data_IF_941312754102
#
_entry.id   IF_941312754102
#
_cell.length_a   1.000
_cell.length_b   1.000
_cell.length_c   1.000
_cell.angle_alpha   90.00
_cell.angle_beta   90.00
_cell.angle_gamma   90.00
#
_symmetry.space_group_name_H-M   'P 1'
#
loop_
_entity.id
_entity.type
_entity.pdbx_description
1 polymer ?
#
# COMPACT_ATOMS: atom_id res chain seq x y z
N UNK A 1 14.46 2.89 -23.17
CA UNK A 1 14.16 2.85 -21.10
C UNK A 1 12.58 2.61 -21.65
N UNK A 2 12.53 1.17 -20.99
CA UNK A 2 11.08 0.87 -20.58
C UNK A 2 10.78 1.61 -19.81
N UNK A 3 9.44 2.04 -20.47
CA UNK A 3 8.28 2.60 -19.64
C UNK A 3 7.97 2.01 -18.36
N UNK A 4 8.04 2.59 -17.25
CA UNK A 4 7.67 2.05 -15.89
C UNK A 4 5.92 2.52 -15.78
N UNK A 5 5.62 1.38 -15.46
CA UNK A 5 3.85 1.33 -15.49
C UNK A 5 3.50 1.14 -13.96
N UNK A 6 3.03 1.79 -13.16
CA UNK A 6 2.29 1.25 -12.08
C UNK A 6 1.31 0.51 -11.95
N UNK A 7 1.17 -0.89 -11.15
CA UNK A 7 -0.18 -1.83 -11.11
C UNK A 7 -1.14 -0.82 -10.93
N UNK A 8 -2.65 -0.85 -11.46
CA UNK A 8 -3.68 -0.53 -11.30
C UNK A 8 -3.80 -0.91 -9.63
N UNK A 9 -3.75 -2.04 -9.06
CA UNK A 9 -3.50 -2.37 -7.71
C UNK A 9 -2.59 -3.50 -7.86
N UNK A 10 -1.99 -3.83 -6.70
CA UNK A 10 -1.52 -4.67 -6.05
C UNK A 10 -1.33 -4.74 -4.35
N UNK A 11 -1.31 -5.94 -4.11
CA UNK A 11 -1.37 -6.23 -2.66
C UNK A 11 -0.75 -7.53 -2.15
N UNK A 12 -0.44 -7.41 -0.97
CA UNK A 12 0.73 -8.88 -0.13
C UNK A 12 -0.82 -9.00 0.97
N UNK A 13 -1.08 -10.33 1.54
CA UNK A 13 -2.32 -10.54 2.26
C UNK A 13 -2.33 -11.64 3.33
N UNK A 14 -3.18 -11.75 4.26
CA UNK A 14 -2.38 -12.55 5.01
C UNK A 14 -4.51 -13.37 5.27
N UNK A 15 -4.31 -14.80 5.28
CA UNK A 15 -5.17 -16.06 5.43
C UNK A 15 -4.91 -16.48 6.80
N UNK A 16 -6.31 -16.93 7.31
CA UNK A 16 -6.40 -17.67 8.00
C UNK A 16 -7.47 -19.15 7.73
N UNK A 17 -6.92 -20.22 7.72
CA UNK A 17 -7.93 -21.17 8.03
C UNK A 17 -8.95 -21.18 9.27
N UNK A 18 -10.33 -20.97 8.86
CA UNK A 18 -11.31 -21.05 9.70
C UNK A 18 -11.19 -22.26 10.63
N UNK A 19 -10.86 -23.57 10.29
CA UNK A 19 -10.78 -25.12 10.97
C UNK A 19 -9.83 -25.09 11.21
N UNK A 20 -8.45 -24.56 10.89
CA UNK A 20 -7.03 -24.78 11.53
C UNK A 20 -5.84 -23.60 12.00
N UNK A 21 -5.17 -23.60 13.00
CA UNK A 21 -4.33 -22.41 13.18
C UNK A 21 -3.46 -22.07 12.10
N UNK A 22 -3.50 -22.87 11.15
CA UNK A 22 -2.89 -22.46 9.82
C UNK A 22 -2.92 -21.02 9.23
N UNK A 23 -2.27 -20.37 9.26
CA UNK A 23 -1.76 -18.96 8.15
C UNK A 23 -1.40 -19.30 6.96
N UNK A 24 -1.81 -18.14 6.15
CA UNK A 24 -1.03 -18.18 4.56
C UNK A 24 -1.08 -16.78 4.09
N UNK A 25 0.24 -16.13 3.63
CA UNK A 25 0.73 -15.00 3.59
C UNK A 25 1.31 -15.08 2.07
N UNK A 26 0.45 -14.60 0.81
CA UNK A 26 0.42 -13.91 -0.28
C UNK A 26 0.32 -13.11 -0.84
N UNK A 27 0.73 -12.70 -2.39
CA UNK A 27 0.49 -11.55 -2.91
C UNK A 27 -0.74 -11.96 -4.25
N UNK A 28 -1.05 -10.63 -4.45
CA UNK A 28 -2.50 -10.80 -5.56
C UNK A 28 -2.68 -9.24 -6.67
N UNK A 29 -2.58 -8.78 -7.42
CA UNK A 29 -3.33 -8.21 -8.23
C UNK A 29 -5.03 -8.01 -8.03
N UNK A 30 -5.57 -8.87 -7.43
CA UNK A 30 -7.05 -8.92 -7.26
C UNK A 30 -7.32 -10.04 -6.26
N UNK A 31 -7.46 -9.41 -5.23
CA UNK A 31 -7.84 -10.15 -3.66
C UNK A 31 -9.25 -11.16 -3.78
N UNK A 32 -10.34 -10.14 -4.18
CA UNK A 32 -11.86 -11.11 -4.27
C UNK A 32 -11.87 -11.88 -4.91
N UNK A 33 -10.78 -11.95 -6.68
CA UNK A 33 -10.64 -13.27 -7.04
C UNK A 33 -9.76 -14.40 -6.13
N UNK A 34 -8.74 -13.70 -5.84
CA UNK A 34 -7.89 -14.81 -4.94
C UNK A 34 -8.09 -15.60 -3.82
N UNK A 35 -8.93 -14.83 -3.36
CA UNK A 35 -10.15 -15.91 -2.01
C UNK A 35 -10.32 -16.70 -2.79
N UNK A 36 -11.79 -16.83 -3.37
CA UNK A 36 -12.08 -17.34 -4.00
C UNK A 36 -11.45 -19.00 -4.65
N UNK A 37 -10.21 -18.60 -5.32
CA UNK A 37 -9.35 -19.34 -5.93
C UNK A 37 -8.87 -20.31 -5.02
N UNK A 38 -8.50 -19.60 -3.44
CA UNK A 38 -8.18 -20.55 -2.20
C UNK A 38 -9.24 -21.37 -1.69
N UNK A 39 -10.38 -21.15 -2.03
CA UNK A 39 -11.30 -21.63 -1.67
C UNK A 39 -11.99 -22.53 -2.19
N UNK A 40 -11.33 -22.93 -3.49
CA UNK A 40 -11.55 -23.89 -4.48
C UNK A 40 -12.82 -23.34 -5.17
N UNK A 41 -13.77 -22.45 -5.34
CA UNK A 41 -14.65 -21.77 -6.07
C UNK A 41 -14.13 -21.70 -7.59
N UNK A 42 -13.08 -20.89 -7.39
CA UNK A 42 -11.94 -20.87 -8.90
C UNK A 42 -10.85 -21.89 -9.18
N UNK A 43 -10.78 -21.65 -10.59
CA UNK A 43 -9.04 -23.09 -10.68
C UNK A 43 -8.13 -21.72 -10.37
N UNK A 44 -6.57 -22.84 -10.20
CA UNK A 44 -5.45 -21.51 -10.22
C UNK A 44 -5.06 -21.43 -8.62
N UNK A 45 -5.71 -22.02 -7.57
CA UNK A 45 -5.49 -21.76 -6.31
C UNK A 45 -4.15 -22.43 -5.89
N UNK A 46 -3.65 -21.92 -4.85
CA UNK A 46 -2.05 -22.24 -4.43
C UNK A 46 -2.36 -23.63 -4.14
N UNK A 47 -1.07 -24.64 -4.54
CA UNK A 47 -1.22 -26.26 -3.82
C UNK A 47 -1.07 -25.94 -2.76
N UNK A 48 -0.72 -25.47 -1.49
CA UNK A 48 -0.55 -25.45 -0.34
C UNK A 48 -1.64 -24.93 0.68
N UNK A 49 -2.67 -24.07 -0.18
CA UNK A 49 -3.97 -23.92 0.56
C UNK A 49 -5.12 -25.20 -0.42
N UNK A 50 -4.75 -26.25 -0.81
CA UNK A 50 -6.15 -27.32 -1.02
C UNK A 50 -6.35 -27.79 0.05
N UNK A 51 -6.25 -28.09 0.95
CA UNK A 51 -6.15 -29.25 2.26
C UNK A 51 -6.87 -28.37 3.73
N UNK A 52 -6.59 -27.19 3.65
CA UNK A 52 -6.69 -26.33 4.97
C UNK A 52 -8.52 -25.25 4.68
N UNK A 53 -9.14 -25.15 3.97
CA UNK A 53 -10.20 -24.48 3.07
C UNK A 53 -11.43 -24.60 4.56
N UNK A 54 -12.07 -23.72 5.23
CA UNK A 54 -12.20 -22.60 4.30
C UNK A 54 -11.27 -21.49 4.59
N UNK A 55 -10.40 -20.51 3.64
CA UNK A 55 -9.60 -19.23 3.93
C UNK A 55 -10.53 -18.38 4.30
N UNK A 56 -10.40 -17.52 5.49
CA UNK A 56 -10.60 -15.78 5.50
C UNK A 56 -9.59 -15.12 5.30
N UNK A 57 -9.66 -14.35 4.62
CA UNK A 57 -8.69 -13.12 4.29
C UNK A 57 -8.63 -12.21 5.60
N UNK A 58 -7.76 -11.89 6.30
CA UNK A 58 -7.91 -10.77 7.95
C UNK A 58 -7.09 -9.26 7.56
N UNK A 59 -6.21 -9.74 6.81
CA UNK A 59 -5.43 -8.44 6.40
C UNK A 59 -4.55 -7.89 5.38
N UNK A 60 -4.93 -7.01 4.44
CA UNK A 60 -3.94 -6.34 3.43
C UNK A 60 -3.28 -5.61 3.39
N UNK A 61 -2.21 -5.38 2.85
CA UNK A 61 -1.47 -4.48 2.13
C UNK A 61 -1.24 -3.94 0.85
N UNK A 62 -1.34 -2.85 0.72
CA UNK A 62 -1.51 -2.14 -0.96
C UNK A 62 -0.92 -0.89 -0.68
N UNK A 63 -0.47 -0.66 -2.34
CA UNK A 63 0.00 0.55 -1.96
C UNK A 63 1.33 0.44 -3.22
N UNK A 64 1.50 -0.95 -3.33
CA UNK A 64 2.61 -1.26 -3.93
C UNK A 64 3.48 -0.38 -5.19
N UNK A 65 4.15 0.05 -5.53
CA UNK A 65 4.50 1.08 -7.06
C UNK A 65 5.09 -0.23 -8.08
N UNK A 66 5.10 -1.11 -7.57
CA UNK A 66 5.65 -2.44 -8.53
C UNK A 66 5.55 -3.78 -7.85
N UNK A 67 4.65 -5.02 -8.98
CA UNK A 67 4.85 -6.80 -9.07
C UNK A 67 5.67 -6.98 -7.79
N UNK A 68 7.26 -6.19 -8.18
CA UNK A 68 8.81 -6.45 -7.87
C UNK A 68 8.32 -5.77 -6.13
N UNK A 69 7.81 -4.83 -5.84
CA UNK A 69 8.20 -3.94 -4.58
C UNK A 69 7.20 -4.80 -3.56
N UNK A 70 6.10 -5.72 -4.09
CA UNK A 70 4.97 -6.48 -3.60
C UNK A 70 5.47 -8.07 -3.43
N UNK A 71 6.30 -8.44 -3.89
CA UNK A 71 7.39 -10.04 -4.04
C UNK A 71 8.02 -9.73 -2.81
N UNK A 72 9.11 -8.73 -3.10
CA UNK A 72 9.42 -8.44 -1.96
C UNK A 72 9.52 -8.38 -0.51
N UNK A 73 8.29 -7.40 -0.20
CA UNK A 73 7.01 -7.13 0.84
C UNK A 73 7.00 -8.41 1.48
N UNK A 74 6.16 -9.59 0.05
CA UNK A 74 5.83 -10.60 0.82
C UNK A 74 6.81 -12.05 1.02
N UNK A 75 8.08 -12.03 0.51
CA UNK A 75 9.09 -12.85 0.89
C UNK A 75 9.55 -12.64 1.93
N UNK A 76 9.44 -11.03 2.70
CA UNK A 76 10.11 -10.14 3.68
C UNK A 76 9.03 -10.77 5.20
N UNK A 77 7.84 -10.24 4.86
CA UNK A 77 6.78 -11.18 5.63
C UNK A 77 6.49 -12.38 5.87
N UNK A 78 6.93 -13.60 4.68
CA UNK A 78 6.87 -14.98 5.40
C UNK A 78 8.48 -15.27 5.83
N UNK A 79 9.54 -14.63 5.54
CA UNK A 79 10.81 -14.96 6.19
C UNK A 79 11.13 -13.94 7.23
N UNK A 80 10.59 -13.59 8.08
CA UNK A 80 10.71 -11.97 8.99
C UNK A 80 12.42 -12.63 9.83
N UNK A 81 12.37 -13.73 10.61
CA UNK A 81 13.73 -14.31 11.05
C UNK A 81 15.16 -14.34 10.22
N UNK A 82 14.74 -14.24 8.37
CA UNK A 82 16.02 -14.22 7.92
C UNK A 82 15.78 -12.92 6.99
N UNK A 83 15.03 -11.91 7.02
CA UNK A 83 14.68 -10.58 7.03
C UNK A 83 16.51 -9.60 7.56
N UNK A 84 16.77 -9.18 7.05
CA UNK A 84 17.53 -8.01 7.93
C UNK A 84 17.43 -7.24 8.76
N UNK A 85 15.99 -6.71 8.44
CA UNK A 85 15.31 -5.92 9.47
C UNK A 85 14.41 -6.41 10.17
N UNK A 86 14.35 -7.12 10.61
CA UNK A 86 13.64 -8.36 11.46
C UNK A 86 14.00 -8.94 11.98
N UNK A 87 15.17 -9.51 12.62
CA UNK A 87 16.22 -10.54 12.72
C UNK A 87 15.47 -11.39 14.24
N UNK A 88 15.17 -10.19 15.29
CA UNK A 88 14.26 -10.65 15.84
C UNK A 88 13.12 -11.63 15.99
N UNK A 89 12.66 -11.36 15.07
CA UNK A 89 11.08 -11.85 15.06
C UNK A 89 11.41 -13.27 14.39
N UNK A 90 10.97 -14.29 15.11
CA UNK A 90 10.89 -15.49 15.18
C UNK A 90 9.59 -15.90 14.04
N UNK A 91 10.35 -16.93 13.01
CA UNK A 91 8.90 -17.06 12.10
C UNK A 91 7.56 -17.23 12.43
N UNK A 92 6.56 -15.95 11.81
CA UNK A 92 5.63 -15.41 12.02
C UNK A 92 4.63 -16.98 11.84
N UNK A 93 4.23 -17.35 12.58
CA UNK A 93 2.78 -19.05 12.11
C UNK A 93 1.56 -17.86 12.73
N UNK A 94 1.50 -17.81 13.69
CA UNK A 94 0.12 -17.23 14.68
C UNK A 94 -0.09 -15.95 13.85
N UNK A 95 -1.76 -15.69 13.84
CA UNK A 95 -2.05 -14.63 13.20
C UNK A 95 -1.81 -13.10 13.87
N UNK A 96 -1.74 -13.27 15.10
CA UNK A 96 -1.41 -11.78 16.16
C UNK A 96 0.38 -11.53 15.81
N UNK A 97 1.06 -12.84 15.66
CA UNK A 97 2.61 -12.63 15.24
C UNK A 97 2.90 -11.96 13.85
N UNK A 98 1.68 -12.62 12.82
CA UNK A 98 2.00 -12.10 11.36
C UNK A 98 1.47 -10.34 10.94
N UNK A 99 0.53 -10.29 12.23
CA UNK A 99 0.04 -8.95 12.22
C UNK A 99 0.68 -7.77 12.49
N UNK A 100 1.73 -8.15 14.08
CA UNK A 100 3.17 -7.76 14.66
C UNK A 100 3.71 -7.06 13.82
N UNK A 101 4.00 -8.21 12.86
CA UNK A 101 5.24 -8.47 11.50
C UNK A 101 5.37 -7.13 10.50
N UNK A 102 3.86 -7.06 10.14
CA UNK A 102 3.15 -6.33 9.02
C UNK A 102 3.43 -4.83 9.58
N UNK A 103 2.94 -4.47 11.15
CA UNK A 103 3.41 -3.78 11.75
C UNK A 103 4.12 -2.58 11.75
N UNK A 104 5.36 -3.74 12.31
CA UNK A 104 6.95 -3.54 12.49
C UNK A 104 7.06 -2.74 11.07
N UNK A 105 7.00 -3.91 9.76
CA UNK A 105 7.47 -3.93 8.67
C UNK A 105 7.34 -2.10 7.94
N UNK A 106 5.93 -2.10 8.69
CA UNK A 106 5.84 -0.81 7.33
C UNK A 106 6.48 0.60 7.80
N UNK A 107 6.50 0.36 8.95
CA UNK A 107 7.51 1.17 10.33
C UNK A 107 8.93 1.62 9.96
N UNK A 108 9.18 0.35 9.34
CA UNK A 108 10.89 0.50 9.09
C UNK A 108 11.40 0.32 7.76
N UNK A 109 12.75 0.64 7.64
CA UNK A 109 13.11 0.99 6.24
C UNK A 109 13.37 -0.53 5.63
N UNK A 110 13.11 -0.96 4.86
CA UNK A 110 13.06 -0.03 3.19
C UNK A 110 11.32 0.60 2.92
N UNK A 111 10.60 -0.28 3.89
CA UNK A 111 9.01 -0.45 3.54
C UNK A 111 8.66 0.97 3.68
N UNK A 112 8.93 1.75 5.10
CA UNK A 112 8.50 2.74 5.34
C UNK A 112 8.07 4.01 5.04
N UNK A 113 9.39 4.21 3.58
CA UNK A 113 9.10 4.91 2.18
C UNK A 113 8.20 4.81 1.04
N UNK A 114 7.45 3.74 0.94
CA UNK A 114 6.55 3.15 0.58
C UNK A 114 5.04 4.01 0.67
N UNK A 115 4.18 4.17 -0.06
CA UNK A 115 2.88 4.80 0.23
C UNK A 115 1.76 3.70 0.52
N UNK A 116 2.08 2.52 1.13
CA UNK A 116 1.66 1.51 1.39
C UNK A 116 0.56 1.59 2.76
N UNK A 117 -0.69 1.23 2.56
CA UNK A 117 -1.86 0.93 2.86
C UNK A 117 -2.30 -0.21 3.97
N UNK A 118 -2.88 -0.24 5.05
CA UNK A 118 -3.49 -1.57 5.83
C UNK A 118 -4.93 -1.73 5.58
N UNK A 119 -5.58 -2.71 5.08
CA UNK A 119 -6.79 -2.88 5.31
C UNK A 119 -7.15 -4.54 5.86
N UNK A 120 -7.94 -4.07 6.99
CA UNK A 120 -8.24 -4.63 8.16
C UNK A 120 -9.95 -5.42 7.75
N UNK A 121 -9.98 -6.99 7.57
CA UNK A 121 -11.23 -7.39 7.44
C UNK A 121 -12.32 -8.48 8.71
N UNK A 122 -11.55 -8.60 9.63
CA UNK A 122 -11.88 -9.53 10.24
C UNK A 122 -11.35 -8.90 11.76
N UNK A 123 -12.95 -8.96 12.63
CA UNK A 123 -12.77 -8.13 14.49
C UNK A 123 -11.38 -8.81 14.71
N UNK A 124 -10.73 -9.73 14.58
CA UNK A 124 -10.01 -10.41 15.09
C UNK A 124 -8.46 -9.12 14.82
N UNK A 125 -8.17 -9.16 13.28
CA UNK A 125 -7.60 -8.46 13.33
C UNK A 125 -7.25 -7.07 13.25
N UNK A 126 -8.44 -6.50 13.39
CA UNK A 126 -8.76 -4.98 13.50
C UNK A 126 -8.51 -5.16 15.32
N UNK A 127 -8.41 -5.51 16.18
CA UNK A 127 -8.34 -5.90 17.48
C UNK A 127 -6.75 -5.74 17.80
N UNK A 128 -6.08 -7.04 17.16
CA UNK A 128 -5.15 -7.04 17.54
C UNK A 128 -4.04 -5.78 16.67
N UNK A 129 -4.23 -5.29 15.73
CA UNK A 129 -3.63 -4.26 15.06
C UNK A 129 -3.93 -3.02 16.04
N UNK A 130 -5.14 -2.55 16.94
CA UNK A 130 -5.40 -1.57 17.25
C UNK A 130 -4.60 -1.72 18.97
N UNK A 131 -4.86 -2.94 19.08
CA UNK A 131 -3.47 -3.05 20.48
C UNK A 131 -2.35 -2.67 20.64
N UNK A 132 -1.96 -2.65 19.37
CA UNK A 132 -0.03 -1.82 18.92
C UNK A 132 0.11 -1.07 18.99
N UNK A 133 1.37 0.12 19.22
CA UNK A 133 1.47 1.24 19.47
C UNK A 133 0.80 1.69 18.39
N UNK A 134 0.53 3.18 18.14
CA UNK A 134 0.19 3.81 16.83
C UNK A 134 0.84 3.89 15.55
N UNK A 135 0.34 3.08 15.01
CA UNK A 135 1.04 2.75 13.17
C UNK A 135 1.20 4.41 13.09
N UNK A 136 2.40 5.25 12.26
CA UNK A 136 2.20 5.83 11.72
C UNK A 136 1.52 6.12 10.25
N UNK A 137 0.99 4.96 9.85
CA UNK A 137 -0.15 4.80 8.40
C UNK A 137 -1.30 4.25 9.34
N UNK A 138 -2.63 4.72 9.22
CA UNK A 138 -3.37 4.25 9.51
C UNK A 138 -4.40 2.74 8.62
N UNK A 139 -4.46 2.19 9.60
CA UNK A 139 -5.52 1.12 8.78
C UNK A 139 -6.91 1.13 8.59
N UNK A 140 -7.42 1.03 7.47
CA UNK A 140 -8.89 0.97 6.99
C UNK A 140 -9.81 -0.41 7.95
N UNK A 141 -10.57 -0.51 8.68
CA UNK A 141 -11.15 -1.73 9.09
C UNK A 141 -12.37 -1.82 8.05
N UNK A 142 -12.72 -3.00 7.30
CA UNK A 142 -13.60 -3.34 6.26
C UNK A 142 -14.42 -4.44 6.33
N UNK A 143 -15.54 -4.32 7.20
CA UNK A 143 -16.31 -5.44 7.75
C UNK A 143 -17.19 -6.38 6.72
N UNK A 144 -17.28 -5.76 5.79
CA UNK A 144 -17.93 -6.48 4.52
C UNK A 144 -17.27 -7.45 3.73
N UNK A 145 -15.94 -7.57 4.41
CA UNK A 145 -14.85 -8.44 3.89
C UNK A 145 -14.55 -7.73 2.47
N UNK A 146 -13.32 -9.10 1.99
CA UNK A 146 -12.23 -8.33 0.73
C UNK A 146 -13.51 -8.35 -0.56
N UNK A 147 -14.29 -9.44 -0.67
CA UNK A 147 -15.50 -10.12 -1.76
C UNK A 147 -15.76 -8.53 -2.02
N UNK A 148 -15.93 -7.29 -1.38
CA UNK A 148 -16.80 -6.26 -1.73
C UNK A 148 -16.03 -4.93 -2.05
N UNK A 149 -14.48 -5.59 -1.68
CA UNK A 149 -13.65 -4.30 -1.94
C UNK A 149 -13.29 -3.97 -3.62
N UNK A 150 -14.07 -2.72 -3.54
CA UNK A 150 -13.66 -2.24 -5.04
C UNK A 150 -12.48 -2.58 -5.70
N UNK A 151 -12.03 -2.77 -7.10
CA UNK A 151 -10.72 -3.12 -7.58
C UNK A 151 -11.01 -2.06 -8.79
N UNK A 152 -9.66 -1.20 -9.09
CA UNK A 152 -8.78 -1.06 -8.03
C UNK A 152 -9.40 0.03 -7.03
N UNK A 153 -8.42 -0.13 -5.80
CA UNK A 153 -8.35 0.55 -4.56
C UNK A 153 -7.90 1.37 -4.22
N UNK A 154 -7.86 2.33 -3.31
CA UNK A 154 -9.02 3.21 -3.45
C UNK A 154 -10.03 3.27 -4.79
N UNK A 155 -11.24 3.62 -5.56
CA UNK A 155 -11.60 4.12 -6.54
C UNK A 155 -10.96 4.91 -7.39
N UNK A 156 -10.47 5.07 -8.88
CA UNK A 156 -9.89 6.22 -9.20
C UNK A 156 -10.95 7.92 -8.78
N UNK A 157 -10.00 8.39 -8.41
CA UNK A 157 -10.28 10.30 -8.00
C UNK A 157 -10.23 10.81 -9.22
N UNK A 158 -11.28 11.51 -9.78
CA UNK A 158 -11.77 12.43 -10.63
C UNK A 158 -10.63 13.64 -11.06
N UNK A 159 -10.46 13.44 -12.34
CA UNK A 159 -9.18 14.30 -12.68
C UNK A 159 -9.12 15.68 -12.35
N UNK A 160 -8.25 16.12 -11.81
CA UNK A 160 -7.91 17.22 -10.81
C UNK A 160 -7.04 17.84 -12.05
N UNK A 161 -7.60 19.41 -12.22
CA UNK A 161 -6.72 20.49 -13.35
C UNK A 161 -6.14 20.91 -12.28
N UNK A 162 -4.77 20.66 -13.34
CA UNK A 162 -3.35 21.19 -12.14
C UNK A 162 -4.11 23.19 -12.56
N UNK A 163 -2.73 22.91 -11.18
CA UNK A 163 -3.11 24.97 -11.33
C UNK A 163 -1.82 25.12 -12.60
N UNK A 164 -1.58 26.61 -12.80
CA UNK A 164 -0.90 27.31 -14.21
C UNK A 164 0.33 28.00 -13.07
N UNK A 165 0.41 27.70 -11.33
CA UNK A 165 1.70 28.03 -11.28
C UNK A 165 2.13 27.34 -10.16
N UNK A 166 3.29 27.68 -9.79
CA UNK A 166 3.81 26.51 -8.95
C UNK A 166 3.06 26.74 -7.10
N UNK A 167 3.12 26.51 -6.19
CA UNK A 167 2.37 26.75 -5.00
C UNK A 167 3.47 26.49 -4.24
N UNK A 168 4.82 26.69 -4.34
CA UNK A 168 6.19 26.23 -3.94
C UNK A 168 7.25 27.65 -3.94
N UNK A 169 7.53 27.76 -5.40
CA UNK A 169 8.35 28.85 -6.18
C UNK A 169 7.25 30.03 -6.50
N UNK A 170 6.63 29.92 -6.82
CA UNK A 170 5.58 30.56 -7.15
C UNK A 170 5.61 31.19 -9.35
N UNK A 171 6.53 29.96 -9.64
CA UNK A 171 7.02 30.77 -11.00
C UNK A 171 6.43 29.53 -12.06
N UNK A 172 5.73 30.43 -13.00
CA UNK A 172 4.52 29.09 -13.86
C UNK A 172 5.53 27.42 -14.13
N UNK A 173 3.91 26.75 -14.10
CA UNK A 173 4.31 25.69 -14.79
C UNK A 173 4.78 25.22 -16.25
N UNK A 174 5.67 24.27 -16.47
CA UNK A 174 5.71 23.84 -17.65
C UNK A 174 4.50 23.16 -18.36
N UNK A 175 4.04 22.64 -17.59
CA UNK A 175 2.75 21.68 -18.07
C UNK A 175 2.78 20.09 -18.67
N UNK A 176 4.40 19.92 -18.17
CA UNK A 176 4.61 18.70 -18.80
C UNK A 176 4.07 17.76 -17.04
N UNK A 177 3.17 16.77 -17.53
CA UNK A 177 2.71 15.85 -16.47
C UNK A 177 3.77 15.05 -15.33
N UNK A 178 5.09 14.87 -16.17
CA UNK A 178 6.16 14.58 -15.33
C UNK A 178 6.92 15.09 -14.70
N UNK A 179 6.76 16.62 -14.99
CA UNK A 179 7.57 17.70 -14.00
C UNK A 179 7.07 18.05 -12.93
N UNK A 180 5.13 18.14 -12.80
CA UNK A 180 4.50 18.63 -12.39
C UNK A 180 3.77 17.71 -11.28
N UNK A 181 3.83 17.95 -10.29
CA UNK A 181 3.14 17.42 -9.37
C UNK A 181 1.81 17.95 -8.62
N UNK A 182 1.21 17.16 -8.48
CA UNK A 182 -0.35 17.28 -7.70
C UNK A 182 -0.67 17.06 -6.49
N UNK A 183 -1.34 17.54 -5.78
CA UNK A 183 -1.65 17.21 -4.25
C UNK A 183 -2.30 16.10 -4.30
N UNK A 184 -2.08 14.98 -3.39
CA UNK A 184 -3.09 14.44 -3.51
C UNK A 184 -4.40 13.82 -2.95
N UNK A 185 -4.71 15.17 -2.09
CA UNK A 185 -5.99 15.55 -1.36
C UNK A 185 -6.77 15.83 -2.09
N UNK A 186 -8.35 15.23 -2.01
CA UNK A 186 -9.54 14.98 -2.81
C UNK A 186 -9.78 16.63 -3.47
N UNK A 187 -9.61 17.22 -1.90
CA UNK A 187 -10.54 19.11 -2.51
C UNK A 187 -8.91 19.87 -2.66
N UNK A 188 -8.00 19.25 -3.00
CA UNK A 188 -7.23 20.39 -3.17
C UNK A 188 -6.43 20.02 -4.52
N UNK A 189 -6.76 21.46 -5.19
CA UNK A 189 -5.73 21.64 -6.68
C UNK A 189 -4.42 21.70 -6.62
N UNK A 190 -3.44 22.40 -5.49
CA UNK A 190 -2.28 22.34 -5.77
C UNK A 190 -1.46 21.90 -6.50
N UNK A 191 -0.74 22.76 -7.47
CA UNK A 191 0.00 22.14 -8.54
C UNK A 191 1.57 22.69 -7.82
N UNK A 192 2.63 21.98 -7.93
CA UNK A 192 4.35 22.24 -7.73
C UNK A 192 5.22 21.83 -8.94
N UNK A 193 6.40 22.06 -9.40
CA UNK A 193 7.11 21.57 -10.04
C UNK A 193 7.90 20.83 -9.08
N UNK A 194 7.84 19.27 -9.55
CA UNK A 194 8.31 17.79 -8.76
C UNK A 194 9.45 18.10 -7.68
N UNK A 195 10.35 19.14 -8.24
CA UNK A 195 11.61 19.13 -7.45
C UNK A 195 11.51 20.30 -6.72
N UNK A 196 10.97 21.38 -6.97
CA UNK A 196 10.39 21.79 -6.06
C UNK A 196 9.46 21.52 -4.89
N UNK A 197 8.64 20.46 -4.68
CA UNK A 197 7.86 19.81 -3.92
C UNK A 197 8.58 18.66 -3.10
N UNK A 198 9.76 18.54 -3.49
CA UNK A 198 10.43 17.05 -3.60
C UNK A 198 11.46 17.67 -2.01
N UNK A 199 12.38 19.00 -2.38
CA UNK A 199 12.89 19.68 -1.59
C UNK A 199 12.03 20.71 -0.59
N UNK A 200 11.04 21.00 -0.47
CA UNK A 200 9.93 21.37 0.03
C UNK A 200 9.85 19.97 0.99
N UNK A 201 9.72 18.91 0.76
CA UNK A 201 9.63 17.49 1.45
C UNK A 201 10.71 17.28 2.27
N UNK A 202 11.57 17.36 2.13
CA UNK A 202 13.31 16.84 2.32
C UNK A 202 13.14 16.61 3.87
N UNK A 203 13.77 15.70 3.84
CA UNK A 203 13.57 14.78 5.56
C UNK A 203 15.57 14.46 5.61
N UNK A 204 16.09 15.10 4.98
CA UNK A 204 17.65 14.13 4.66
C UNK A 204 17.87 12.70 4.41
N UNK A 205 16.09 12.70 3.88
CA UNK A 205 16.52 10.76 2.45
C UNK A 205 16.47 11.62 0.95
N UNK A 206 16.76 10.70 0.70
CA UNK A 206 16.94 10.93 -1.57
C UNK A 206 15.44 11.31 -1.62
N UNK A 207 14.74 9.73 -1.19
CA UNK A 207 13.36 9.41 -1.42
C UNK A 207 12.20 10.59 -0.02
N UNK A 208 12.05 11.60 0.03
CA UNK A 208 10.67 11.91 0.83
C UNK A 208 9.56 10.84 1.24
N UNK A 209 9.57 10.52 2.39
CA UNK A 209 8.55 10.12 2.76
C UNK A 209 6.99 10.39 2.42
N UNK A 210 7.11 11.98 2.67
CA UNK A 210 5.97 12.94 2.38
C UNK A 210 6.10 14.10 3.01
N UNK A 211 5.09 15.04 3.32
CA UNK A 211 5.06 16.26 3.91
C UNK A 211 3.46 17.02 3.84
N UNK A 212 3.61 18.21 4.48
CA UNK A 212 2.47 18.91 4.49
C UNK A 212 2.50 19.98 3.29
N UNK A 213 1.24 19.99 2.62
CA UNK A 213 1.15 20.47 1.18
C UNK A 213 1.17 22.22 1.17
N UNK A 214 2.21 22.84 0.65
CA UNK A 214 2.10 24.15 0.84
C UNK A 214 0.65 24.85 1.05
N UNK A 215 -0.24 24.49 0.20
CA UNK A 215 -1.52 25.38 -0.35
C UNK A 215 -2.93 24.89 1.23
N UNK A 216 -3.08 23.27 0.91
CA UNK A 216 -4.33 22.89 1.90
C UNK A 216 -3.60 22.68 3.68
N UNK A 217 -2.41 22.86 3.31
CA UNK A 217 -1.76 22.47 4.84
C UNK A 217 -2.05 20.40 5.32
N UNK A 218 -2.44 19.91 4.50
CA UNK A 218 -2.36 18.39 4.46
C UNK A 218 -1.30 17.60 4.64
N UNK A 219 -1.01 16.49 5.42
CA UNK A 219 0.20 15.51 5.08
C UNK A 219 -0.39 14.56 4.05
N UNK A 220 0.58 15.23 3.23
CA UNK A 220 0.60 14.12 1.94
C UNK A 220 1.97 13.51 1.76
N UNK A 221 1.77 11.93 1.38
CA UNK A 221 2.70 10.75 1.14
C UNK A 221 3.00 11.10 -0.18
N UNK A 222 4.75 11.26 -0.39
CA UNK A 222 5.31 11.44 -1.40
C UNK A 222 5.08 9.99 -2.35
N UNK A 223 4.91 8.99 -2.41
CA UNK A 223 4.59 7.76 -3.26
C UNK A 223 2.85 8.08 -3.68
N UNK A 224 2.28 8.75 -2.98
CA UNK A 224 1.02 9.37 -3.85
C UNK A 224 0.91 10.17 -5.20
N UNK A 225 1.89 10.99 -4.78
CA UNK A 225 2.21 12.02 -6.07
C UNK A 225 2.53 11.17 -6.70
N UNK A 226 3.69 10.73 -6.88
CA UNK A 226 4.32 9.88 -8.07
C UNK A 226 3.73 9.22 -8.49
N UNK A 227 2.94 8.36 -8.06
CA UNK A 227 1.89 7.80 -8.81
C UNK A 227 0.72 8.31 -9.41
N UNK A 228 0.30 9.74 -9.14
CA UNK A 228 -0.68 10.64 -10.29
C UNK A 228 -0.10 10.49 -11.07
N UNK A 229 1.09 11.24 -10.87
CA UNK A 229 1.65 11.18 -12.41
C UNK A 229 1.94 10.45 -13.14
N UNK A 230 1.80 9.26 -12.86
CA UNK A 230 2.28 8.16 -13.72
C UNK A 230 0.64 7.69 -14.13
N UNK A 231 -0.12 8.01 -13.45
CA UNK A 231 -1.41 7.45 -13.35
C UNK A 231 -2.44 8.46 -14.42
N UNK A 232 -1.60 9.81 -14.25
CA UNK A 232 -2.50 10.82 -15.13
C UNK A 232 -2.67 10.96 -16.46
N UNK A 233 -0.90 10.93 -17.07
CA UNK A 233 -0.80 10.92 -18.18
C UNK A 233 -1.60 9.90 -18.91
N UNK A 234 -2.38 10.95 -20.08
CA UNK A 234 -2.78 9.83 -21.69
C UNK A 234 -2.13 9.10 -21.70
N UNK A 235 -2.21 7.82 -21.66
CA UNK A 235 -1.30 6.64 -22.96
C UNK A 235 -1.43 7.12 -24.13
#
# INVERSE_FOLDING_TARGET
MTAHSYPSFYACYLLKSVHFPTTYIGSTPNPPRRIRQHNGELTQGASKTKNKRPWVMHMLVHGFPSKLSALQFEWAWQHPDLSRHLQEQRRARALSSCIKCVHSMIATPPFDSLALRVILFTPDAHTIWHKLAPSSLPAVYHPEGVSTLPIPYPAPLPAKTPGTTCSVCTLPLDGDPLTTAICSMPTCSASSHLTCLASHFADGRMIPRGGNCPECGEYVLWGDIIKAIYTGSPS
#
